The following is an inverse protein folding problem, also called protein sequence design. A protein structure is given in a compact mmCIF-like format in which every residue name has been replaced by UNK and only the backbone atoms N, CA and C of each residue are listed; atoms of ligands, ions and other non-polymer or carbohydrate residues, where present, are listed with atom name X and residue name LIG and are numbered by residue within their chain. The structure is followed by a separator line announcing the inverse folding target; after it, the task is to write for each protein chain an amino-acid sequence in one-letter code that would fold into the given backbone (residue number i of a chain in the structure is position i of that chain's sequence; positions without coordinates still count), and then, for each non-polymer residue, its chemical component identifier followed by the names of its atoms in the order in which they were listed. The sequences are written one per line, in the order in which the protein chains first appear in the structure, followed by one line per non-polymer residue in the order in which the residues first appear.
data_IF_813091257642
#
_entry.id   IF_813091257642
#
_cell.length_a   1.000
_cell.length_b   1.000
_cell.length_c   1.000
_cell.angle_alpha   90.00
_cell.angle_beta   90.00
_cell.angle_gamma   90.00
#
_symmetry.space_group_name_H-M   'P 1'
#
loop_
_entity.id
_entity.type
_entity.pdbx_description
1 polymer ?
#
# COMPACT_ATOMS: atom_id res chain seq x y z
N UNK A 1 76.68 -2.34 -19.23
CA UNK A 1 75.61 -2.38 -17.91
C UNK A 1 75.54 -3.99 -17.80
N UNK A 2 75.97 -4.87 -17.77
CA UNK A 2 77.17 -4.86 -16.43
C UNK A 2 76.06 -5.46 -15.14
N UNK A 3 76.00 -6.73 -15.24
CA UNK A 3 76.29 -7.49 -13.77
C UNK A 3 77.18 -7.16 -12.32
N UNK A 4 77.28 -7.53 -11.37
CA UNK A 4 76.66 -8.81 -10.73
C UNK A 4 76.27 -8.74 -9.04
N UNK A 5 75.90 -9.76 -8.71
CA UNK A 5 76.41 -10.47 -7.62
C UNK A 5 75.62 -11.47 -6.78
N UNK A 6 75.46 -12.97 -7.34
CA UNK A 6 76.10 -13.78 -7.01
C UNK A 6 76.76 -14.37 -5.56
N UNK A 7 76.37 -15.26 -5.50
CA UNK A 7 77.05 -16.97 -4.68
C UNK A 7 75.85 -17.99 -3.89
N UNK A 8 75.54 -18.85 -4.42
CA UNK A 8 76.14 -20.16 -4.59
C UNK A 8 76.98 -21.10 -3.61
N UNK A 9 76.00 -22.06 -3.93
CA UNK A 9 76.66 -23.50 -2.82
C UNK A 9 75.15 -24.62 -2.84
N UNK A 10 75.01 -25.36 -3.43
CA UNK A 10 75.48 -26.69 -4.25
C UNK A 10 76.10 -27.75 -3.62
N UNK A 11 75.00 -28.72 -4.34
CA UNK A 11 75.58 -30.19 -4.39
C UNK A 11 74.60 -31.31 -3.84
N UNK A 12 73.56 -32.01 -4.66
CA UNK A 12 73.67 -33.35 -4.92
C UNK A 12 73.06 -34.30 -3.91
N UNK A 13 72.41 -35.45 -3.87
CA UNK A 13 72.40 -36.29 -4.74
C UNK A 13 71.30 -37.29 -5.42
N UNK A 14 71.17 -37.84 -6.35
CA UNK A 14 70.28 -39.30 -6.56
C UNK A 14 68.68 -39.56 -5.54
N UNK A 15 68.22 -40.56 -6.35
CA UNK A 15 68.48 -41.67 -7.35
C UNK A 15 66.65 -42.13 -8.18
N UNK A 16 66.48 -42.47 -8.69
CA UNK A 16 65.37 -43.33 -9.41
C UNK A 16 65.76 -44.80 -9.90
N UNK A 17 65.55 -45.64 -9.91
CA UNK A 17 64.07 -45.69 -11.32
C UNK A 17 63.42 -47.14 -10.53
N UNK A 18 62.24 -46.73 -11.65
CA UNK A 18 61.26 -48.01 -12.25
C UNK A 18 60.52 -48.89 -11.06
N UNK A 19 59.47 -49.47 -11.42
CA UNK A 19 58.80 -50.38 -12.01
C UNK A 19 57.20 -50.23 -12.77
N UNK A 20 57.42 -50.55 -14.15
CA UNK A 20 55.86 -50.11 -15.10
C UNK A 20 55.54 -51.99 -14.73
N UNK A 21 54.39 -52.06 -14.16
CA UNK A 21 53.15 -52.56 -15.40
C UNK A 21 51.87 -52.64 -15.09
N UNK A 22 51.25 -52.71 -16.48
CA UNK A 22 49.86 -52.35 -16.51
C UNK A 22 49.98 -54.19 -17.70
N UNK A 23 48.14 -54.15 -17.94
CA UNK A 23 46.64 -54.26 -17.82
C UNK A 23 45.88 -55.34 -17.66
N UNK A 24 44.54 -55.70 -17.36
CA UNK A 24 44.22 -55.00 -18.61
C UNK A 24 42.82 -54.68 -18.04
N UNK A 25 41.78 -54.02 -19.46
CA UNK A 25 40.83 -53.49 -19.62
C UNK A 25 39.60 -54.09 -18.99
N UNK A 26 38.35 -53.65 -18.63
CA UNK A 26 36.80 -53.94 -19.03
C UNK A 26 35.99 -53.03 -19.08
N UNK A 27 35.58 -52.60 -19.85
CA UNK A 27 34.00 -52.16 -20.23
C UNK A 27 33.60 -51.11 -19.36
N UNK A 28 33.60 -50.10 -19.53
CA UNK A 28 32.11 -49.36 -19.94
C UNK A 28 30.26 -49.47 -19.00
N UNK A 29 30.42 -48.75 -17.72
CA UNK A 29 29.23 -48.55 -18.03
C UNK A 29 29.21 -46.62 -17.53
N UNK A 30 28.11 -46.01 -17.99
CA UNK A 30 27.48 -44.70 -17.99
C UNK A 30 26.56 -44.39 -17.36
N UNK A 31 26.69 -43.29 -16.90
CA UNK A 31 25.81 -42.58 -16.01
C UNK A 31 25.23 -42.40 -14.80
N UNK A 32 24.55 -41.09 -14.31
CA UNK A 32 25.69 -40.49 -13.32
C UNK A 32 24.08 -40.42 -11.86
N UNK A 33 24.88 -40.18 -10.64
CA UNK A 33 24.03 -39.06 -9.95
C UNK A 33 24.39 -38.47 -9.04
N UNK A 34 25.34 -37.03 -9.78
CA UNK A 34 25.43 -36.27 -9.21
C UNK A 34 23.95 -35.70 -8.66
N UNK A 35 23.48 -35.65 -7.48
CA UNK A 35 22.09 -35.01 -7.03
C UNK A 35 23.02 -33.49 -6.89
N UNK A 36 22.42 -32.06 -7.36
CA UNK A 36 23.03 -31.17 -6.24
C UNK A 36 22.41 -30.88 -5.12
N UNK A 37 23.14 -31.00 -3.98
CA UNK A 37 22.68 -30.55 -3.01
C UNK A 37 22.11 -29.54 -3.10
N UNK A 38 20.43 -29.22 -2.78
CA UNK A 38 19.63 -28.58 -2.70
C UNK A 38 20.36 -28.26 -1.14
N UNK A 39 21.10 -27.44 -0.81
CA UNK A 39 21.34 -26.88 0.60
C UNK A 39 20.28 -25.84 0.56
N UNK A 40 19.09 -26.96 1.18
CA UNK A 40 17.95 -25.95 1.88
C UNK A 40 18.52 -25.28 3.54
N UNK A 41 19.13 -23.97 3.39
CA UNK A 41 19.26 -23.08 4.12
C UNK A 41 17.90 -23.04 5.10
N UNK A 42 18.49 -24.11 5.83
CA UNK A 42 16.97 -23.79 7.08
C UNK A 42 17.13 -22.32 7.68
N UNK A 43 16.71 -21.21 7.39
CA UNK A 43 16.71 -19.95 7.85
C UNK A 43 16.31 -20.18 9.24
N UNK A 44 17.08 -20.20 10.26
CA UNK A 44 16.82 -20.72 11.55
C UNK A 44 15.45 -19.15 12.08
N UNK A 45 14.61 -19.38 12.16
CA UNK A 45 13.67 -18.71 12.53
C UNK A 45 13.97 -17.56 13.77
N UNK A 46 13.38 -16.31 13.24
CA UNK A 46 14.06 -14.92 13.55
C UNK A 46 13.41 -15.63 14.93
N UNK A 47 14.42 -14.37 16.14
CA UNK A 47 13.94 -14.25 17.57
C UNK A 47 12.24 -14.28 17.71
N UNK A 48 12.13 -13.38 17.46
CA UNK A 48 10.74 -13.00 17.08
C UNK A 48 9.26 -14.08 16.61
N UNK A 49 10.12 -15.21 15.91
CA UNK A 49 9.32 -15.96 15.11
C UNK A 49 9.12 -17.15 16.10
N UNK A 50 10.04 -17.42 17.27
CA UNK A 50 10.26 -17.85 18.42
C UNK A 50 9.14 -17.76 19.73
N UNK A 51 8.90 -16.33 19.70
CA UNK A 51 7.87 -16.13 20.27
C UNK A 51 6.31 -16.51 20.37
N UNK A 52 5.74 -17.28 21.47
CA UNK A 52 4.36 -17.65 21.69
C UNK A 52 4.01 -16.60 20.94
N UNK A 53 2.59 -17.32 20.25
CA UNK A 53 1.55 -16.43 19.56
C UNK A 53 0.69 -15.05 20.79
N UNK A 54 0.32 -15.69 21.65
CA UNK A 54 -0.25 -14.51 22.83
C UNK A 54 0.52 -13.10 22.77
N UNK A 55 2.07 -13.99 23.30
CA UNK A 55 3.34 -12.06 23.24
C UNK A 55 2.87 -11.11 21.84
N UNK A 56 3.16 -12.34 20.98
CA UNK A 56 3.02 -11.45 19.35
C UNK A 56 2.05 -10.57 19.48
N UNK A 57 0.63 -10.96 20.03
CA UNK A 57 -0.22 -10.65 20.12
C UNK A 57 -0.44 -9.48 21.03
N UNK A 58 0.00 -9.46 22.42
CA UNK A 58 0.17 -8.80 23.47
C UNK A 58 1.02 -7.41 22.59
N UNK A 59 1.77 -7.70 22.09
CA UNK A 59 2.83 -6.84 21.37
C UNK A 59 2.00 -5.70 20.54
N UNK A 60 1.42 -6.56 19.69
CA UNK A 60 0.63 -5.41 18.47
C UNK A 60 -0.75 -4.96 19.16
N UNK A 61 -1.24 -5.04 20.39
CA UNK A 61 -2.00 -4.46 20.73
C UNK A 61 -1.98 -3.04 21.45
N UNK A 62 -0.38 -3.27 22.19
CA UNK A 62 0.29 -1.47 21.91
C UNK A 62 0.85 -0.95 21.33
N UNK A 63 0.94 -1.44 19.95
CA UNK A 63 1.60 -0.69 18.19
C UNK A 63 0.22 0.21 18.53
N UNK A 64 0.40 1.23 17.55
CA UNK A 64 -0.45 1.70 16.86
C UNK A 64 -0.69 1.36 15.58
N UNK A 65 -1.70 1.33 14.97
CA UNK A 65 -1.90 1.11 13.86
C UNK A 65 -0.81 0.76 12.43
N UNK A 66 -0.34 1.95 12.62
CA UNK A 66 0.97 2.09 11.39
C UNK A 66 2.21 1.07 12.05
N UNK A 67 2.57 1.20 13.43
CA UNK A 67 4.25 0.55 13.34
C UNK A 67 3.26 -0.75 13.27
N UNK A 68 2.16 -1.32 14.13
CA UNK A 68 1.49 -2.55 13.68
C UNK A 68 1.73 -3.54 12.29
N UNK A 69 1.53 -2.30 11.69
CA UNK A 69 0.94 -3.00 9.53
C UNK A 69 2.55 -3.16 9.78
N UNK A 70 3.37 -2.43 10.20
CA UNK A 70 5.05 -2.57 9.51
C UNK A 70 5.67 -3.87 10.25
N UNK A 71 5.76 -3.77 11.32
CA UNK A 71 5.58 -5.05 11.87
C UNK A 71 5.55 -6.42 11.58
N UNK A 72 3.81 -6.18 11.07
CA UNK A 72 3.31 -7.91 10.55
C UNK A 72 4.19 -7.82 9.54
N UNK A 73 4.31 -6.72 8.01
CA UNK A 73 4.72 -7.01 6.89
C UNK A 73 6.63 -7.72 7.01
N UNK A 74 7.12 -7.33 7.80
CA UNK A 74 8.73 -8.08 8.22
C UNK A 74 8.88 -9.27 7.75
N UNK A 75 7.21 -10.29 7.94
CA UNK A 75 7.85 -11.59 7.96
C UNK A 75 6.24 -12.52 7.67
N UNK A 76 6.63 -13.10 6.54
CA UNK A 76 5.07 -13.99 6.25
C UNK A 76 4.66 -14.75 7.87
N UNK A 77 5.46 -15.43 8.38
CA UNK A 77 4.79 -15.97 9.65
C UNK A 77 4.03 -14.49 10.20
N UNK A 78 4.35 -13.71 10.47
CA UNK A 78 4.24 -12.21 11.19
C UNK A 78 2.78 -11.97 11.08
N UNK A 79 2.71 -11.51 9.08
CA UNK A 79 1.54 -11.01 8.16
C UNK A 79 0.36 -12.01 8.97
N UNK A 80 0.85 -13.36 8.74
CA UNK A 80 -0.43 -14.51 8.64
C UNK A 80 -1.08 -14.05 10.10
N UNK A 81 -0.35 -14.26 11.27
CA UNK A 81 -0.28 -14.14 12.71
C UNK A 81 -1.46 -12.63 12.85
N UNK A 82 -0.13 -11.47 12.76
CA UNK A 82 -1.00 -10.21 13.07
C UNK A 82 -1.70 -9.48 12.43
N UNK A 83 -1.67 -9.75 10.94
CA UNK A 83 -2.88 -8.67 10.14
C UNK A 83 -4.53 -8.97 10.65
N UNK A 84 -4.81 -10.03 10.71
CA UNK A 84 -6.21 -10.84 11.05
C UNK A 84 -6.44 -9.42 12.75
N UNK A 85 -5.61 -9.62 13.85
CA UNK A 85 -5.65 -8.53 14.29
C UNK A 85 -5.79 -6.94 14.35
N UNK A 86 -4.99 -7.04 13.45
CA UNK A 86 -4.87 -5.60 13.12
C UNK A 86 -5.73 -4.78 12.68
N UNK A 87 -6.44 -5.83 11.96
CA UNK A 87 -8.34 -5.21 11.51
C UNK A 87 -8.93 -5.25 12.24
N UNK A 88 -9.10 -6.19 12.76
CA UNK A 88 -10.48 -6.22 14.18
C UNK A 88 -9.46 -4.76 15.46
N UNK A 89 -8.84 -4.85 15.46
CA UNK A 89 -8.01 -3.90 16.81
C UNK A 89 -8.36 -2.18 16.08
N UNK A 90 -8.05 -2.09 14.78
CA UNK A 90 -8.65 -1.04 13.87
C UNK A 90 -9.88 -0.18 13.87
N UNK A 91 -11.02 -1.54 13.76
CA UNK A 91 -12.44 -1.56 13.88
C UNK A 91 -12.60 -0.44 15.55
N UNK A 92 -12.25 -1.12 16.44
CA UNK A 92 -12.68 -1.51 18.44
C UNK A 92 -11.86 0.47 18.38
N UNK A 93 -10.77 0.61 18.11
CA UNK A 93 -9.94 1.80 18.53
C UNK A 93 -9.37 2.53 17.64
N UNK A 94 -9.21 2.56 16.45
CA UNK A 94 -8.39 3.37 15.97
C UNK A 94 -9.76 3.75 14.35
N UNK A 95 -10.81 3.48 15.02
CA UNK A 95 -11.84 4.18 14.33
C UNK A 95 -11.94 4.02 12.28
N UNK A 96 -11.55 2.80 12.24
CA UNK A 96 -11.41 2.27 10.71
C UNK A 96 -10.08 3.21 10.36
N UNK A 97 -9.06 3.75 10.63
CA UNK A 97 -8.06 4.28 9.85
C UNK A 97 -7.60 3.99 8.80
N UNK A 98 -7.16 2.85 8.50
CA UNK A 98 -6.73 2.16 7.34
C UNK A 98 -8.04 2.03 6.30
N UNK A 99 -8.69 2.59 6.32
CA UNK A 99 -9.87 2.40 5.22
C UNK A 99 -9.70 4.16 4.46
N UNK A 100 -9.58 5.08 5.52
CA UNK A 100 -9.30 6.39 5.22
C UNK A 100 -8.01 6.84 4.28
N UNK A 101 -6.94 5.60 4.60
CA UNK A 101 -5.53 5.73 4.19
C UNK A 101 -6.01 4.94 2.73
N UNK A 102 -6.67 3.57 2.67
CA UNK A 102 -7.04 3.16 1.33
C UNK A 102 -7.29 4.65 0.55
N UNK A 103 -8.67 4.98 0.92
CA UNK A 103 -9.01 6.30 0.58
C UNK A 103 -8.50 7.79 0.06
N UNK A 104 -7.09 7.55 0.81
CA UNK A 104 -6.31 8.87 -0.17
C UNK A 104 -4.97 7.93 -0.40
N UNK A 105 -5.06 6.68 -0.64
CA UNK A 105 -3.73 6.16 -1.36
C UNK A 105 -4.22 5.10 -2.60
N UNK A 106 -5.49 5.00 -2.97
CA UNK A 106 -5.90 4.24 -3.94
C UNK A 106 -5.80 2.58 -3.69
N UNK A 107 -5.50 2.29 -2.04
CA UNK A 107 -5.37 0.86 -1.74
C UNK A 107 -6.53 -0.03 -2.13
N UNK A 108 -6.65 -0.19 -2.79
CA UNK A 108 -8.19 -1.86 -3.15
C UNK A 108 -8.22 -2.81 -2.34
N UNK A 109 -6.35 -2.82 -1.87
CA UNK A 109 -6.65 -3.95 -1.27
C UNK A 109 -6.96 -4.25 0.16
N UNK A 110 -6.51 -2.82 0.78
CA UNK A 110 -6.91 -2.56 2.03
C UNK A 110 -8.35 -2.45 1.81
N UNK A 111 -8.84 -1.79 0.84
CA UNK A 111 -10.69 -1.29 1.02
C UNK A 111 -11.47 -2.66 1.46
N UNK A 112 -10.73 -3.99 0.37
CA UNK A 112 -11.28 -5.02 0.79
C UNK A 112 -11.38 -5.88 2.23
N UNK A 113 -9.79 -5.59 2.74
CA UNK A 113 -9.37 -6.04 3.97
C UNK A 113 -10.49 -5.42 4.86
N UNK A 114 -10.66 -3.87 4.79
CA UNK A 114 -11.64 -3.07 5.91
C UNK A 114 -12.85 -3.94 6.20
N UNK A 115 -14.09 -4.08 4.97
CA UNK A 115 -15.18 -4.39 4.90
C UNK A 115 -14.63 -6.08 5.04
N UNK A 116 -13.98 -6.85 5.04
CA UNK A 116 -13.92 -8.00 5.64
C UNK A 116 -13.95 -8.49 6.97
N UNK A 117 -13.54 -7.86 7.35
CA UNK A 117 -13.32 -7.28 9.00
C UNK A 117 -14.49 -6.96 9.46
N UNK A 118 -15.66 -6.11 8.49
CA UNK A 118 -16.78 -5.44 9.25
C UNK A 118 -16.97 -4.31 9.58
N UNK A 119 -16.03 -3.21 8.10
CA UNK A 119 -15.45 -1.73 8.43
C UNK A 119 -17.37 -1.41 7.65
N UNK A 120 -17.52 0.15 8.22
CA UNK A 120 -18.86 0.49 7.64
C UNK A 120 -18.29 1.28 6.50
N UNK A 121 -18.38 1.40 5.30
CA UNK A 121 -18.08 2.42 4.24
C UNK A 121 -18.32 3.60 4.28
N UNK A 122 -19.57 4.55 5.09
CA UNK A 122 -19.60 5.27 5.43
C UNK A 122 -19.10 6.21 6.90
N UNK A 123 -18.20 5.19 7.26
CA UNK A 123 -17.85 5.97 8.66
C UNK A 123 -17.12 6.78 8.98
N UNK A 124 -17.80 8.09 9.33
CA UNK A 124 -16.90 9.38 9.59
C UNK A 124 -15.73 9.22 10.79
N UNK A 125 -14.58 9.94 9.92
CA UNK A 125 -13.38 10.66 11.08
C UNK A 125 -14.06 10.95 12.30
N UNK A 126 -13.26 10.56 13.48
CA UNK A 126 -13.63 11.83 14.61
C UNK A 126 -13.40 12.67 15.22
N UNK A 127 -14.57 13.66 15.16
CA UNK A 127 -13.40 14.98 15.11
C UNK A 127 -13.04 15.24 16.35
N UNK A 128 -13.59 14.82 17.02
CA UNK A 128 -12.54 14.70 18.54
C UNK A 128 -11.59 13.99 18.82
N UNK A 129 -10.76 13.21 17.80
CA UNK A 129 -9.37 12.30 17.66
C UNK A 129 -8.43 13.18 18.14
N UNK A 130 -8.10 13.46 18.86
CA UNK A 130 -6.33 13.90 19.42
C UNK A 130 -5.79 12.55 19.40
N UNK A 131 -5.88 12.10 18.17
CA UNK A 131 -4.61 11.25 17.26
C UNK A 131 -3.47 12.16 17.31
N UNK A 132 -2.64 11.99 18.57
CA UNK A 132 -1.35 12.45 18.68
C UNK A 132 -0.54 11.11 17.84
N UNK A 133 -0.67 11.30 16.82
CA UNK A 133 0.25 10.49 15.78
C UNK A 133 1.50 10.65 16.70
N UNK A 134 2.02 9.82 17.53
CA UNK A 134 3.50 9.87 17.69
C UNK A 134 4.16 9.90 16.37
N UNK A 135 5.05 10.91 16.63
CA UNK A 135 6.27 11.16 15.26
C UNK A 135 5.38 12.09 14.42
N UNK A 136 4.98 13.33 14.73
CA UNK A 136 4.66 14.29 14.13
C UNK A 136 3.97 14.04 12.69
N UNK A 137 3.76 12.71 12.22
CA UNK A 137 3.39 12.70 10.75
C UNK A 137 1.68 12.60 10.91
N UNK A 138 1.37 13.73 10.32
CA UNK A 138 0.02 13.71 9.85
C UNK A 138 -0.04 13.43 8.46
N UNK A 139 -0.94 12.56 8.31
CA UNK A 139 -1.54 11.95 7.25
C UNK A 139 -2.63 12.95 7.58
N UNK A 140 -3.15 14.16 6.35
CA UNK A 140 -3.99 14.99 6.91
C UNK A 140 -5.16 14.33 6.26
N UNK A 141 -5.85 13.74 7.35
CA UNK A 141 -7.19 13.37 7.12
C UNK A 141 -7.44 14.47 7.72
N UNK A 142 -8.72 14.83 7.43
CA UNK A 142 -9.75 15.34 7.08
C UNK A 142 -10.63 15.02 8.32
N UNK A 143 -10.66 16.13 9.63
CA UNK A 143 -11.63 15.26 10.59
C UNK A 143 -13.52 15.52 10.23
N UNK A 144 -13.96 14.75 10.47
CA UNK A 144 -15.70 14.48 10.11
C UNK A 144 -15.26 14.05 8.74
N UNK A 145 -14.73 13.75 7.78
CA UNK A 145 -15.25 13.38 6.08
C UNK A 145 -15.11 11.87 6.33
N UNK A 146 -15.96 11.48 5.46
CA UNK A 146 -16.25 10.33 5.06
C UNK A 146 -15.28 9.50 4.28
N UNK A 147 -14.92 7.86 3.77
CA UNK A 147 -14.21 7.79 3.04
C UNK A 147 -13.88 8.32 1.86
N UNK A 148 -15.07 8.57 1.12
CA UNK A 148 -15.58 9.13 0.10
C UNK A 148 -15.32 10.37 -0.60
N UNK A 149 -15.67 11.01 0.41
CA UNK A 149 -15.37 12.61 0.48
C UNK A 149 -13.41 12.35 0.67
N UNK A 150 -12.57 11.94 1.43
CA UNK A 150 -11.38 12.14 1.61
C UNK A 150 -11.01 11.71 0.17
N UNK A 151 -11.08 10.17 -0.44
CA UNK A 151 -10.74 9.48 -1.97
C UNK A 151 -11.16 11.45 -3.19
N UNK A 152 -12.21 11.84 -2.44
CA UNK A 152 -12.28 13.02 -3.64
C UNK A 152 -11.21 13.99 -3.52
N UNK A 153 -10.90 14.53 -1.85
CA UNK A 153 -10.02 15.23 -1.70
C UNK A 153 -8.54 14.82 -2.15
N UNK A 154 -8.25 14.25 -1.94
CA UNK A 154 -6.78 13.04 -2.51
C UNK A 154 -7.32 12.76 -3.94
N UNK A 155 -7.70 13.27 -4.90
CA UNK A 155 -8.00 12.88 -6.19
C UNK A 155 -8.00 11.40 -6.66
N UNK A 156 -8.16 10.59 -5.81
CA UNK A 156 -7.81 9.05 -6.38
C UNK A 156 -9.29 8.44 -6.68
N UNK A 157 -9.22 8.59 -8.32
CA UNK A 157 -10.19 7.90 -9.23
C UNK A 157 -10.88 6.37 -8.53
N UNK A 158 -9.65 5.77 -8.78
CA UNK A 158 -9.91 4.12 -8.77
C UNK A 158 -10.67 3.83 -7.27
N UNK A 159 -10.93 4.93 -6.05
CA UNK A 159 -10.94 4.85 -4.78
C UNK A 159 -12.32 5.17 -5.24
N UNK A 160 -12.35 6.41 -5.53
CA UNK A 160 -13.98 6.90 -5.34
C UNK A 160 -14.76 6.46 -6.03
N UNK A 161 -14.35 5.56 -7.21
CA UNK A 161 -15.24 4.69 -8.21
C UNK A 161 -15.38 3.13 -7.47
N UNK A 162 -14.80 2.86 -6.74
CA UNK A 162 -14.85 1.48 -5.53
C UNK A 162 -15.65 1.48 -4.52
N UNK A 163 -15.56 2.96 -3.74
CA UNK A 163 -16.66 3.52 -2.78
C UNK A 163 -17.85 3.80 -3.39
N UNK A 164 -18.60 4.08 -4.33
CA UNK A 164 -19.29 3.81 -5.01
C UNK A 164 -20.17 2.80 -5.14
N UNK A 165 -19.63 1.86 -6.03
CA UNK A 165 -19.76 0.56 -6.20
C UNK A 165 -20.00 0.03 -5.02
N UNK A 166 -19.74 -0.02 -3.41
CA UNK A 166 -20.17 -0.81 -2.63
C UNK A 166 -20.79 0.48 -1.61
N UNK A 167 -21.82 1.04 -2.48
CA UNK A 167 -23.13 1.65 -1.84
C UNK A 167 -22.69 2.93 -1.23
N UNK A 168 -21.18 3.43 -1.23
CA UNK A 168 -21.51 4.90 -0.31
C UNK A 168 -21.92 5.98 -0.87
N UNK A 169 -23.10 6.73 0.07
CA UNK A 169 -23.67 7.55 -0.50
C UNK A 169 -22.91 8.92 -1.38
N UNK A 170 -23.44 9.20 -2.55
CA UNK A 170 -22.56 10.09 -3.39
C UNK A 170 -22.85 11.60 -2.61
N UNK A 171 -23.77 11.49 -1.91
CA UNK A 171 -24.27 13.26 -1.65
C UNK A 171 -23.60 13.49 -0.40
N UNK A 172 -24.07 14.68 0.23
CA UNK A 172 -23.70 15.27 1.63
C UNK A 172 -24.17 14.55 2.54
N UNK A 173 -24.32 14.22 3.46
CA UNK A 173 -25.05 13.53 4.58
C UNK A 173 -25.24 15.08 5.52
N UNK A 174 -26.18 14.74 6.68
CA UNK A 174 -26.57 15.60 7.35
C UNK A 174 -25.43 15.89 8.39
N UNK A 175 -25.04 15.05 8.70
CA UNK A 175 -23.96 14.61 9.38
C UNK A 175 -22.49 15.11 9.00
N UNK A 176 -22.06 15.11 7.73
CA UNK A 176 -20.87 15.82 7.53
C UNK A 176 -21.11 17.53 7.29
N UNK A 177 -22.03 18.02 6.89
CA UNK A 177 -22.77 19.00 6.83
C UNK A 177 -22.87 19.86 8.68
N UNK A 178 -23.19 18.90 9.34
CA UNK A 178 -23.38 19.74 10.41
C UNK A 178 -21.93 19.64 11.12
N UNK A 179 -21.45 18.50 11.13
CA UNK A 179 -19.63 18.50 11.54
C UNK A 179 -18.65 19.32 10.97
N UNK A 180 -18.91 19.83 9.88
CA UNK A 180 -18.20 21.06 9.13
C UNK A 180 -17.95 22.30 9.19
N UNK A 181 -19.16 22.40 9.76
CA UNK A 181 -19.91 24.45 9.87
C UNK A 181 -20.04 24.80 8.36
N UNK A 182 -20.04 24.41 7.85
CA UNK A 182 -20.15 24.58 6.02
C UNK A 182 -20.30 23.58 4.65
N UNK A 183 -21.60 23.96 4.10
CA UNK A 183 -22.34 22.86 3.28
C UNK A 183 -21.45 23.11 2.02
N UNK A 184 -20.63 21.64 1.82
CA UNK A 184 -20.02 21.71 0.50
C UNK A 184 -20.39 20.04 -0.29
N UNK A 185 -21.31 20.11 -1.28
CA UNK A 185 -21.36 18.93 -1.83
C UNK A 185 -20.46 17.88 -2.40
N UNK A 186 -20.01 16.63 -1.81
CA UNK A 186 -18.84 15.79 -2.82
C UNK A 186 -18.48 16.10 -4.69
N UNK A 187 -20.00 16.55 -5.11
CA UNK A 187 -20.03 16.79 -6.41
C UNK A 187 -18.93 18.19 -6.39
N UNK A 188 -19.53 19.25 -5.70
CA UNK A 188 -18.74 20.91 -5.58
C UNK A 188 -17.02 20.73 -4.86
N UNK A 189 -16.73 19.62 -4.08
CA UNK A 189 -15.38 19.47 -3.75
C UNK A 189 -15.00 19.11 -4.98
N UNK A 190 -15.23 17.88 -6.19
CA UNK A 190 -14.56 17.55 -6.77
C UNK A 190 -14.13 18.69 -7.60
N UNK A 191 -15.64 19.55 -8.23
CA UNK A 191 -15.54 20.27 -9.01
C UNK A 191 -14.16 21.45 -8.72
N UNK A 192 -14.23 21.36 -7.54
CA UNK A 192 -12.89 22.21 -6.62
C UNK A 192 -11.66 22.20 -6.80
N UNK A 193 -12.03 20.66 -7.02
CA UNK A 193 -10.28 19.93 -6.95
C UNK A 193 -9.74 19.75 -8.13
N UNK A 194 -10.12 20.41 -9.48
CA UNK A 194 -10.03 20.26 -10.90
C UNK A 194 -9.15 21.82 -11.21
N UNK A 195 -9.44 22.49 -10.14
CA UNK A 195 -9.02 24.21 -10.82
C UNK A 195 -7.14 23.78 -10.94
N UNK A 196 -6.66 24.94 -11.64
CA UNK A 196 -5.70 25.38 -11.58
C UNK A 196 -4.26 24.54 -12.94
N UNK A 197 -4.79 23.04 -12.90
CA UNK A 197 -4.15 22.48 -14.17
C UNK A 197 -4.34 21.04 -14.68
N UNK A 198 -4.25 20.93 -15.73
CA UNK A 198 -4.93 19.67 -16.56
C UNK A 198 -4.45 18.01 -15.54
N UNK A 199 -3.55 18.13 -15.18
CA UNK A 199 -3.05 17.11 -14.18
C UNK A 199 -4.29 16.78 -13.02
N UNK A 200 -4.70 17.87 -12.52
CA UNK A 200 -5.87 18.23 -11.50
C UNK A 200 -7.17 17.94 -12.36
N UNK A 201 -7.28 18.53 -13.21
CA UNK A 201 -8.62 18.44 -13.88
C UNK A 201 -9.10 17.00 -14.54
N UNK A 202 -8.10 16.39 -15.00
CA UNK A 202 -8.77 15.08 -15.64
C UNK A 202 -9.17 13.97 -14.52
N UNK A 203 -8.76 14.15 -13.23
CA UNK A 203 -8.63 12.96 -12.26
C UNK A 203 -10.08 13.72 -11.65
N UNK A 204 -10.24 14.44 -11.65
CA UNK A 204 -11.62 15.86 -11.08
C UNK A 204 -13.11 15.48 -11.75
N UNK A 205 -12.28 15.36 -12.93
CA UNK A 205 -13.73 15.36 -14.32
C UNK A 205 -13.79 13.77 -14.02
N UNK A 206 -13.36 12.91 -13.95
CA UNK A 206 -13.54 11.19 -13.71
C UNK A 206 -14.18 11.01 -13.09
N UNK A 207 -14.56 11.88 -11.46
CA UNK A 207 -14.47 11.54 -9.74
C UNK A 207 -15.92 12.54 -10.33
N UNK A 208 -16.23 13.14 -11.06
CA UNK A 208 -17.59 14.21 -11.09
C UNK A 208 -18.18 13.27 -12.05
N UNK A 209 -18.08 12.35 -12.78
CA UNK A 209 -18.75 11.94 -13.61
C UNK A 209 -18.99 10.55 -12.75
N UNK A 210 -18.49 9.70 -12.40
CA UNK A 210 -18.68 8.66 -11.06
C UNK A 210 -19.82 9.05 -10.49
N UNK A 211 -19.44 10.56 -9.92
CA UNK A 211 -20.46 10.79 -8.54
C UNK A 211 -21.97 11.11 -9.34
N UNK A 212 -22.07 11.60 -10.51
CA UNK A 212 -23.07 11.40 -11.43
C UNK A 212 -23.79 10.49 -11.51
N UNK A 213 -23.14 9.24 -12.32
CA UNK A 213 -23.34 7.65 -12.53
C UNK A 213 -23.84 7.13 -10.73
N UNK A 214 -23.58 7.16 -9.85
CA UNK A 214 -23.87 6.73 -8.70
C UNK A 214 -25.09 7.82 -8.77
N UNK A 215 -25.83 8.43 -9.21
CA UNK A 215 -26.64 9.65 -8.91
C UNK A 215 -26.82 10.64 -8.02
N UNK A 216 -25.40 10.92 -7.85
CA UNK A 216 -25.31 12.44 -7.12
C UNK A 216 -26.24 13.60 -7.39
N UNK A 217 -26.87 14.25 -6.35
CA UNK A 217 -27.55 15.46 -6.52
C UNK A 217 -27.18 16.73 -7.02
N UNK A 218 -27.27 16.95 -8.32
CA UNK A 218 -26.60 18.73 -9.20
C UNK A 218 -27.33 19.93 -8.35
N UNK A 219 -28.49 19.79 -7.68
CA UNK A 219 -28.97 20.70 -6.95
C UNK A 219 -28.36 21.15 -5.93
N UNK A 220 -27.44 20.13 -4.91
CA UNK A 220 -27.00 20.73 -4.26
C UNK A 220 -25.16 21.41 -4.60
N UNK A 221 -24.97 22.18 -5.88
CA UNK A 221 -24.55 22.95 -6.30
C UNK A 221 -24.90 24.27 -6.36
N UNK A 222 -23.77 25.21 -6.43
CA UNK A 222 -24.22 26.33 -6.75
C UNK A 222 -24.49 26.49 -8.44
N UNK A 223 -25.09 27.58 -9.13
CA UNK A 223 -26.00 27.23 -10.28
C UNK A 223 -24.70 27.02 -11.19
N UNK A 224 -23.37 27.90 -11.45
CA UNK A 224 -22.71 28.19 -12.44
C UNK A 224 -22.10 26.64 -12.45
N UNK A 225 -21.50 26.55 -11.04
CA UNK A 225 -20.60 25.55 -11.06
C UNK A 225 -21.37 24.30 -11.65
N UNK A 226 -22.73 24.26 -11.67
CA UNK A 226 -23.56 22.74 -12.26
C UNK A 226 -24.47 22.83 -13.16
N UNK A 227 -23.98 24.23 -14.09
CA UNK A 227 -23.76 24.56 -15.38
C UNK A 227 -22.80 23.38 -16.02
N UNK A 228 -21.66 24.28 -15.87
CA UNK A 228 -20.41 23.71 -16.14
C UNK A 228 -20.08 22.02 -16.17
N UNK A 229 -21.04 21.86 -14.97
CA UNK A 229 -21.22 20.09 -14.59
C UNK A 229 -21.14 19.35 -16.04
N UNK A 230 -22.69 20.09 -15.85
CA UNK A 230 -23.65 19.31 -16.99
C UNK A 230 -23.28 19.31 -18.47
N UNK A 231 -22.63 20.65 -18.92
CA UNK A 231 -22.44 20.36 -19.52
C UNK A 231 -20.74 19.95 -20.48
N UNK A 232 -19.90 19.15 -19.64
CA UNK A 232 -19.01 18.82 -19.43
C UNK A 232 -19.44 17.34 -19.35
N UNK A 233 -20.58 16.50 -19.04
CA UNK A 233 -20.63 15.71 -18.75
C UNK A 233 -21.87 15.29 -20.20
N UNK A 234 -22.41 16.19 -20.70
CA UNK A 234 -23.12 16.23 -22.41
C UNK A 234 -21.88 16.04 -23.32
N UNK A 235 -20.37 17.49 -22.90
CA UNK A 235 -19.77 16.96 -24.04
C UNK A 235 -18.37 16.62 -23.60
N UNK A 236 -18.08 15.08 -23.96
CA UNK A 236 -16.87 14.52 -23.96
C UNK A 236 -15.32 15.40 -23.94
N UNK A 237 -15.63 16.47 -25.40
CA UNK A 237 -14.39 17.47 -25.56
C UNK A 237 -14.52 18.55 -24.88
N UNK A 238 -15.49 18.89 -23.95
CA UNK A 238 -15.37 19.78 -22.86
C UNK A 238 -14.81 19.97 -21.57
N UNK A 239 -14.43 20.72 -21.20
CA UNK A 239 -13.82 21.29 -19.98
C UNK A 239 -13.78 22.68 -19.64
N UNK A 240 -14.05 22.46 -18.31
CA UNK A 240 -15.01 23.70 -17.77
C UNK A 240 -13.81 25.02 -17.65
N UNK A 241 -14.26 25.88 -17.63
CA UNK A 241 -13.12 27.34 -18.37
C UNK A 241 -13.22 27.87 -16.95
N UNK A 242 -13.64 27.42 -15.79
CA UNK A 242 -13.77 27.68 -14.35
C UNK A 242 -12.27 27.29 -14.20
N UNK A 243 -11.68 25.77 -14.66
CA UNK A 243 -10.65 25.22 -14.40
C UNK A 243 -8.60 26.02 -14.87
N UNK A 244 -9.09 26.98 -15.61
CA UNK A 244 -8.13 27.46 -16.30
C UNK A 244 -7.86 28.95 -15.75
N UNK A 245 -8.70 29.23 -15.06
CA UNK A 245 -8.68 30.86 -14.34
C UNK A 245 -8.27 31.27 -12.96
#
# INVERSE_FOLDING_TARGET
MSSPTRNSLNITSSEAPSSITTPPVSTVAVSPTNQPAIVSMALNPSPLERLPQEILLHINKLLIFRHASHLARTSNFLYQILNKELYKLAGKHDNWYPLYIAAATSNIATFERCLEFGAVIDSHWPLNSSLTFGHGQRLYLSLGWRPLRQAISSRQVEAVKWLLRHEADPDETFAEAVLMGHRESPLSLAFRRGYGSLENAMPSRSILFALLEAGADLDDMDEGPAEEVDAMYNDSSYISLYWWF
#
